data_IF_737328246174
#
_entry.id   IF_737328246174
#
_cell.length_a   1.000
_cell.length_b   1.000
_cell.length_c   1.000
_cell.angle_alpha   90.00
_cell.angle_beta   90.00
_cell.angle_gamma   90.00
#
_symmetry.space_group_name_H-M   'P 1'
#
loop_
_entity.id
_entity.type
_entity.pdbx_description
1 polymer ?
#
# COMPACT_ATOMS: atom_id res chain seq x y z
N UNK A 1 -8.35 6.53 17.28
CA UNK A 1 -8.49 6.91 15.66
C UNK A 1 -7.39 5.64 15.48
N UNK A 2 -8.00 5.04 13.85
CA UNK A 2 -7.05 3.93 13.09
C UNK A 2 -5.98 4.70 12.84
N UNK A 3 -4.94 4.11 12.87
CA UNK A 3 -3.37 4.80 12.69
C UNK A 3 -2.88 4.13 11.25
N UNK A 4 -2.21 4.05 10.05
CA UNK A 4 -1.99 3.69 8.67
C UNK A 4 -0.13 4.55 8.37
N UNK A 5 0.01 3.04 8.08
CA UNK A 5 1.33 3.53 7.72
C UNK A 5 1.76 3.21 5.95
N UNK A 6 2.27 4.21 5.31
CA UNK A 6 2.67 4.21 3.68
C UNK A 6 4.06 4.23 4.14
N UNK A 7 4.67 2.99 3.22
CA UNK A 7 5.84 2.72 3.07
C UNK A 7 6.67 3.39 2.10
N UNK A 8 7.88 4.19 2.64
CA UNK A 8 8.79 4.70 1.39
C UNK A 8 10.12 4.08 1.12
N UNK A 9 10.33 3.73 0.10
CA UNK A 9 11.79 3.55 0.42
C UNK A 9 12.36 4.03 -1.02
N UNK A 10 13.40 4.55 -1.44
CA UNK A 10 14.06 5.26 -2.37
C UNK A 10 13.65 4.53 -3.98
N UNK A 11 13.26 4.99 -4.79
CA UNK A 11 12.57 4.31 -6.15
C UNK A 11 10.94 4.12 -6.15
N UNK A 12 10.60 4.73 -4.69
CA UNK A 12 8.46 4.07 -4.07
C UNK A 12 8.15 5.19 -5.44
N UNK A 13 7.27 4.07 -6.12
CA UNK A 13 6.10 5.31 -7.27
C UNK A 13 4.99 6.38 -6.12
N UNK A 14 5.34 7.64 -6.80
CA UNK A 14 5.34 8.84 -6.22
C UNK A 14 3.31 8.59 -6.40
N UNK A 15 2.67 8.64 -7.19
CA UNK A 15 1.54 8.93 -7.34
C UNK A 15 0.52 7.54 -6.45
N UNK A 16 1.42 6.49 -6.41
CA UNK A 16 1.09 5.73 -5.58
C UNK A 16 0.95 5.78 -4.12
N UNK A 17 1.75 6.71 -3.61
CA UNK A 17 2.33 6.80 -2.15
C UNK A 17 1.48 7.65 -1.92
N UNK A 18 1.91 9.02 -2.99
CA UNK A 18 1.20 10.61 -1.99
C UNK A 18 -0.12 10.31 -1.90
N UNK A 19 -1.16 9.96 -3.15
CA UNK A 19 -2.76 9.78 -3.35
C UNK A 19 -2.74 9.02 -2.17
N UNK A 20 -2.53 7.71 -1.53
CA UNK A 20 -3.18 7.20 -0.60
C UNK A 20 -2.90 7.82 0.75
N UNK A 21 -1.82 8.61 1.11
CA UNK A 21 -1.73 9.60 2.15
C UNK A 21 -2.32 10.39 2.24
N UNK A 22 -2.50 10.94 1.12
CA UNK A 22 -3.86 11.94 1.07
C UNK A 22 -5.19 12.02 1.52
N UNK A 23 -5.80 10.86 0.90
CA UNK A 23 -7.37 10.03 0.59
C UNK A 23 -7.47 9.76 1.98
N UNK A 24 -6.44 8.97 3.12
CA UNK A 24 -6.43 8.26 3.92
C UNK A 24 -6.87 9.99 5.08
N UNK A 25 -5.90 10.39 5.18
CA UNK A 25 -5.82 11.79 6.00
C UNK A 25 -7.58 12.90 5.61
N UNK A 26 -7.74 12.60 4.63
CA UNK A 26 -8.99 13.24 4.07
C UNK A 26 -9.87 12.22 4.39
N UNK A 27 -9.69 11.41 5.03
CA UNK A 27 -10.93 10.41 5.38
C UNK A 27 -11.38 10.47 7.03
N UNK A 28 -10.63 11.13 7.17
CA UNK A 28 -10.22 11.31 8.83
C UNK A 28 -9.15 10.61 9.66
N UNK A 29 -8.77 9.65 8.96
CA UNK A 29 -7.60 8.88 9.95
C UNK A 29 -6.10 9.71 10.11
N UNK A 30 -5.08 8.93 10.68
CA UNK A 30 -4.11 9.13 11.19
C UNK A 30 -3.16 8.40 9.82
N UNK A 31 -2.56 9.52 9.45
CA UNK A 31 -1.73 8.41 8.22
C UNK A 31 -0.32 9.30 8.34
N UNK A 32 0.74 8.23 8.46
CA UNK A 32 2.50 8.52 8.12
C UNK A 32 2.41 7.78 7.00
N UNK A 33 3.59 8.81 5.89
CA UNK A 33 4.85 8.03 5.46
C UNK A 33 5.51 8.00 6.36
N UNK A 34 6.34 6.38 6.12
CA UNK A 34 7.35 5.80 6.66
C UNK A 34 8.72 5.59 6.07
N UNK A 35 9.66 6.26 5.88
CA UNK A 35 10.90 5.90 5.13
C UNK A 35 11.86 5.01 6.06
N UNK A 36 12.18 4.03 4.61
CA UNK A 36 12.60 2.97 5.25
C UNK A 36 13.75 3.04 5.60
N UNK A 37 14.62 3.58 5.25
CA UNK A 37 15.85 4.03 6.17
C UNK A 37 16.57 5.07 6.18
N UNK A 38 15.41 6.16 5.50
CA UNK A 38 15.34 7.74 5.77
C UNK A 38 14.66 8.46 5.66
N UNK A 39 14.83 9.71 6.43
CA UNK A 39 13.59 10.33 6.11
C UNK A 39 13.53 11.27 4.64
N UNK A 40 14.33 11.24 4.28
CA UNK A 40 14.28 12.20 2.72
C UNK A 40 14.33 10.84 1.90
N UNK A 41 13.21 11.02 1.17
CA UNK A 41 12.85 9.78 -0.16
C UNK A 41 12.72 9.96 -1.07
N UNK A 42 13.74 9.80 -2.16
CA UNK A 42 13.35 10.22 -3.73
C UNK A 42 13.18 9.28 -4.16
N UNK A 43 11.28 9.52 -5.14
CA UNK A 43 10.80 8.35 -5.53
C UNK A 43 11.49 8.12 -7.13
N UNK A 44 10.58 7.30 -7.89
CA UNK A 44 11.31 6.78 -8.54
C UNK A 44 11.34 7.54 -10.54
N UNK A 45 10.67 8.76 -10.10
CA UNK A 45 10.47 9.96 -10.73
C UNK A 45 11.07 11.03 -10.53
N UNK A 46 12.13 10.84 -9.42
CA UNK A 46 12.88 12.03 -9.10
C UNK A 46 12.39 12.93 -8.21
N UNK A 47 10.83 12.67 -7.98
CA UNK A 47 10.32 13.59 -6.64
C UNK A 47 10.78 13.03 -5.10
N UNK A 48 11.43 14.14 -4.58
CA UNK A 48 11.75 13.49 -3.34
C UNK A 48 10.64 14.37 -2.19
N UNK A 49 10.36 13.24 -1.48
CA UNK A 49 9.45 13.69 -0.30
C UNK A 49 9.99 13.23 1.05
N UNK A 50 9.66 14.14 2.38
CA UNK A 50 10.33 13.82 3.01
C UNK A 50 8.72 13.04 4.16
N UNK A 51 9.56 12.25 4.47
CA UNK A 51 8.64 11.15 5.38
C UNK A 51 8.57 11.42 7.14
N UNK A 52 7.04 11.56 7.17
CA UNK A 52 6.67 11.84 8.43
C UNK A 52 7.48 10.94 10.00
N UNK A 53 8.65 9.69 9.51
CA UNK A 53 8.60 9.32 10.53
C UNK A 53 9.38 7.81 8.87
N UNK A 54 10.89 7.58 10.55
CA UNK A 54 11.88 6.31 9.80
C UNK A 54 11.50 5.29 10.52
N UNK A 55 11.26 4.22 10.08
CA UNK A 55 10.96 2.87 9.94
C UNK A 55 12.65 2.09 11.43
N UNK A 56 11.74 1.92 11.92
CA UNK A 56 12.06 1.95 13.73
C UNK A 56 12.27 0.28 13.20
N UNK A 57 11.72 -0.57 12.61
CA UNK A 57 11.78 -2.12 13.00
C UNK A 57 10.37 -2.69 13.14
N UNK A 58 9.18 -1.76 14.12
CA UNK A 58 7.82 -2.10 14.21
C UNK A 58 7.00 -1.41 13.91
N UNK A 59 5.80 -2.80 13.46
CA UNK A 59 4.46 -1.63 12.63
C UNK A 59 3.76 -2.02 13.98
N UNK A 60 3.73 -2.15 15.00
CA UNK A 60 2.88 -2.42 15.95
C UNK A 60 1.68 -1.14 16.21
N UNK A 61 1.85 -0.02 16.42
CA UNK A 61 1.56 1.02 16.47
C UNK A 61 0.16 1.06 15.23
N UNK A 62 0.32 0.70 14.34
CA UNK A 62 -0.63 0.59 12.95
C UNK A 62 -1.69 -0.24 13.09
N UNK A 63 -2.66 0.32 12.50
CA UNK A 63 -3.99 -0.76 12.13
C UNK A 63 -3.85 -1.28 10.58
N UNK A 64 -3.10 -0.31 9.85
CA UNK A 64 -2.95 -0.74 8.52
C UNK A 64 -1.53 -0.48 8.10
N UNK A 65 -1.01 -1.09 7.67
CA UNK A 65 0.50 -1.11 6.46
C UNK A 65 -0.05 -0.78 5.17
N UNK A 66 0.46 0.45 4.29
CA UNK A 66 0.08 0.14 2.99
C UNK A 66 1.74 0.07 2.52
N UNK A 67 1.92 -0.75 1.48
CA UNK A 67 3.56 -1.58 0.71
C UNK A 67 3.17 -0.50 -0.67
N UNK A 68 3.21 0.53 -1.26
CA UNK A 68 3.34 0.97 -2.84
C UNK A 68 4.02 0.21 -4.25
N UNK A 69 4.36 0.50 -4.80
CA UNK A 69 4.99 -0.47 -6.01
C UNK A 69 5.96 1.42 -6.10
N UNK A 70 6.61 1.19 -7.30
CA UNK A 70 7.98 2.06 -7.92
C UNK A 70 8.94 0.97 -7.89
N UNK A 71 9.64 1.16 -8.74
CA UNK A 71 11.24 0.43 -8.93
C UNK A 71 12.34 1.50 -9.09
N UNK A 72 13.40 1.26 -7.94
CA UNK A 72 13.64 -0.16 -7.46
C UNK A 72 13.04 -0.02 -5.76
N UNK A 73 12.53 0.98 -5.01
CA UNK A 73 11.61 1.12 -3.97
C UNK A 73 10.98 -0.10 -3.63
N UNK A 74 10.02 -1.08 -4.48
CA UNK A 74 9.59 -2.09 -3.94
C UNK A 74 10.62 -3.46 -3.31
N UNK A 75 11.20 -3.26 -4.57
CA UNK A 75 12.58 -4.27 -4.28
C UNK A 75 13.23 -4.08 -3.08
N UNK A 76 13.61 -2.52 -2.78
CA UNK A 76 14.41 -2.60 -1.62
C UNK A 76 13.63 -2.65 -0.06
N UNK A 77 12.39 -2.46 -0.43
CA UNK A 77 11.06 -2.97 0.72
C UNK A 77 11.37 -4.67 0.66
N UNK A 78 11.12 -5.37 -0.08
CA UNK A 78 10.93 -6.68 -0.16
C UNK A 78 12.50 -7.26 0.03
N UNK A 79 13.47 -6.41 -0.13
CA UNK A 79 15.12 -6.97 0.21
C UNK A 79 15.23 -6.78 1.69
N UNK A 80 14.79 -5.70 2.33
CA UNK A 80 14.94 -5.17 3.71
C UNK A 80 14.41 -6.42 4.44
N UNK A 81 15.52 -7.13 5.30
CA UNK A 81 14.52 -8.40 6.24
C UNK A 81 13.88 -7.99 7.29
N UNK A 82 14.47 -6.48 8.11
CA UNK A 82 13.81 -6.49 9.17
C UNK A 82 12.33 -5.91 8.94
N UNK A 83 12.04 -5.24 7.75
CA UNK A 83 10.70 -4.91 7.36
C UNK A 83 10.17 -6.15 6.85
N UNK A 84 10.25 -6.74 6.18
CA UNK A 84 10.01 -8.11 5.53
C UNK A 84 9.40 -8.72 7.14
N UNK A 85 10.15 -8.84 8.34
CA UNK A 85 9.87 -9.95 9.34
C UNK A 85 8.62 -9.41 10.32
N UNK A 86 8.62 -8.07 10.11
CA UNK A 86 7.79 -7.18 10.41
C UNK A 86 6.29 -7.16 9.86
N UNK A 87 6.53 -7.13 8.66
CA UNK A 87 5.26 -7.11 7.76
C UNK A 87 4.74 -8.50 7.73
N UNK A 88 5.36 -9.84 8.21
CA UNK A 88 5.03 -11.23 8.22
C UNK A 88 4.15 -11.26 9.67
N UNK A 89 5.23 -10.48 11.10
CA UNK A 89 4.26 -10.12 11.98
C UNK A 89 2.83 -9.68 12.17
N UNK A 90 2.97 -8.69 11.59
CA UNK A 90 1.76 -7.46 11.97
C UNK A 90 0.38 -7.83 10.76
N UNK A 91 0.82 -8.95 9.40
CA UNK A 91 -0.13 -9.64 8.77
C UNK A 91 -0.61 -10.33 9.21
N UNK A 92 -0.09 -11.24 10.03
CA UNK A 92 -0.88 -12.30 10.83
C UNK A 92 -1.46 -12.19 12.47
N UNK A 93 -1.28 -10.74 12.44
CA UNK A 93 -2.13 -10.04 13.58
C UNK A 93 -3.62 -9.81 13.59
N UNK A 94 -4.10 -10.87 14.52
CA UNK A 94 -5.55 -10.16 14.48
C UNK A 94 -6.23 -8.56 14.59
N UNK A 95 -6.83 -8.25 13.69
CA UNK A 95 -7.53 -6.68 13.18
C UNK A 95 -6.39 -5.90 12.66
N UNK A 96 -5.44 -5.93 12.26
CA UNK A 96 -4.70 -5.90 11.24
C UNK A 96 -4.69 -5.75 9.74
N UNK A 97 -4.49 -4.72 8.86
CA UNK A 97 -4.65 -4.54 7.80
C UNK A 97 -3.78 -4.39 6.88
N UNK A 98 -3.80 -5.55 6.02
CA UNK A 98 -2.60 -5.10 5.32
C UNK A 98 -2.82 -4.68 3.20
N UNK A 99 -2.10 -3.60 2.83
CA UNK A 99 -2.43 -3.13 1.63
C UNK A 99 -1.01 -2.96 0.78
N UNK A 100 -1.37 -3.06 -0.57
CA UNK A 100 -0.34 -3.11 -1.50
C UNK A 100 -0.73 -2.89 -2.94
N UNK A 101 -0.04 -2.22 -3.88
CA UNK A 101 0.00 -1.88 -4.99
C UNK A 101 0.97 -2.24 -5.91
N UNK A 102 0.82 -2.38 -7.09
CA UNK A 102 1.86 -2.34 -8.37
C UNK A 102 2.80 -3.55 -7.99
N UNK A 103 4.21 -3.00 -7.75
CA UNK A 103 4.95 -4.07 -7.13
C UNK A 103 5.41 -3.70 -6.03
N UNK A 104 4.77 -3.63 -5.05
CA UNK A 104 4.39 -4.07 -3.66
C UNK A 104 4.33 -5.19 -2.93
N UNK A 105 3.32 -5.84 -3.66
CA UNK A 105 3.27 -7.22 -3.75
C UNK A 105 4.27 -7.97 -3.30
N UNK A 106 5.65 -7.54 -3.86
CA UNK A 106 6.65 -8.11 -3.85
C UNK A 106 7.13 -8.52 -1.87
N UNK A 107 6.93 -7.32 -1.38
CA UNK A 107 6.99 -7.28 -0.30
C UNK A 107 6.38 -8.22 0.88
N UNK A 108 5.02 -8.82 0.47
CA UNK A 108 3.93 -9.00 0.74
C UNK A 108 4.26 -10.76 0.89
N UNK A 109 4.82 -11.08 -0.40
CA UNK A 109 5.40 -12.30 -1.25
C UNK A 109 6.29 -13.26 -0.31
N UNK A 110 7.71 -12.08 -0.01
CA UNK A 110 8.47 -12.41 0.92
C UNK A 110 8.16 -12.52 2.32
N UNK A 111 7.11 -12.25 3.04
CA UNK A 111 6.65 -11.66 3.78
C UNK A 111 5.75 -13.59 4.22
N UNK A 112 5.20 -14.15 2.88
CA UNK A 112 4.06 -15.39 3.18
C UNK A 112 3.33 -14.98 3.49
N UNK A 113 2.51 -13.92 2.49
CA UNK A 113 1.13 -13.08 3.23
C UNK A 113 0.13 -13.40 1.76
N UNK A 114 0.99 -13.62 0.82
CA UNK A 114 0.08 -14.30 -0.85
C UNK A 114 -0.24 -16.08 -0.35
N UNK A 115 0.45 -16.57 0.18
CA UNK A 115 0.35 -17.87 0.06
C UNK A 115 -1.48 -18.25 0.34
N UNK A 116 -2.28 -19.08 -0.80
CA UNK A 116 -3.17 -19.14 -0.80
C UNK A 116 -4.38 -18.54 -0.59
N UNK A 117 -3.96 -16.88 -1.13
CA UNK A 117 -4.90 -15.85 -1.03
C UNK A 117 -5.54 -15.45 -2.57
N UNK A 118 -6.16 -14.90 -2.82
CA UNK A 118 -6.50 -14.36 -3.94
C UNK A 118 -6.43 -12.62 -3.62
N UNK A 119 -5.03 -12.13 -4.67
CA UNK A 119 -4.32 -10.69 -5.02
C UNK A 119 -4.45 -10.26 -6.58
N UNK A 120 -4.27 -9.10 -6.52
CA UNK A 120 -3.93 -8.18 -7.73
C UNK A 120 -2.44 -7.36 -7.72
N UNK A 121 -1.82 -7.60 -8.52
CA UNK A 121 -0.35 -6.85 -8.72
C UNK A 121 -0.21 -6.25 -10.19
N UNK A 122 0.40 -5.33 -10.46
CA UNK A 122 0.77 -4.79 -12.17
C UNK A 122 0.93 -5.81 -12.81
N UNK A 123 0.34 -5.99 -13.71
CA UNK A 123 0.11 -7.34 -14.55
C UNK A 123 1.31 -8.04 -14.99
N UNK A 124 2.48 -7.06 -15.20
CA UNK A 124 3.68 -7.73 -15.76
C UNK A 124 4.33 -8.58 -15.39
N UNK A 125 3.59 -8.50 -13.22
CA UNK A 125 4.66 -8.80 -12.38
C UNK A 125 3.94 -9.82 -12.13
N UNK A 126 2.10 -10.75 -12.31
CA UNK A 126 1.58 -11.58 -12.20
C UNK A 126 3.05 -13.07 -11.83
N UNK A 127 3.45 -13.54 -12.86
CA UNK A 127 4.45 -14.33 -12.72
C UNK A 127 5.34 -14.56 -11.99
N UNK A 128 5.99 -13.47 -11.52
CA UNK A 128 7.12 -13.30 -10.73
C UNK A 128 7.07 -13.09 -9.35
N UNK A 129 5.59 -13.10 -8.64
CA UNK A 129 4.80 -12.47 -7.46
C UNK A 129 3.68 -13.60 -7.14
N UNK A 130 3.70 -14.30 -5.80
CA UNK A 130 2.99 -14.84 -5.42
C UNK A 130 2.26 -16.18 -6.12
N UNK A 131 3.37 -16.89 -6.10
CA UNK A 131 3.08 -18.12 -7.07
C UNK A 131 2.36 -19.20 -6.39
N UNK A 132 2.29 -19.37 -4.78
CA UNK A 132 1.38 -19.93 -3.57
C UNK A 132 0.04 -19.58 -3.97
N UNK A 133 -0.17 -18.03 -4.32
CA UNK A 133 -1.70 -17.37 -4.52
C UNK A 133 -2.67 -17.23 -5.83
N UNK A 134 -3.68 -16.68 -5.81
CA UNK A 134 -4.20 -16.56 -6.66
C UNK A 134 -4.44 -15.18 -7.75
N UNK A 135 -3.94 -15.01 -8.64
CA UNK A 135 -3.74 -13.56 -9.35
C UNK A 135 -4.89 -13.63 -9.80
N UNK A 136 -5.91 -12.27 -10.11
CA UNK A 136 -6.56 -12.19 -10.66
C UNK A 136 -6.30 -10.61 -11.03
N UNK A 137 -7.63 -10.33 -12.57
CA UNK A 137 -7.55 -8.93 -13.22
C UNK A 137 -8.29 -7.97 -12.79
N UNK A 138 -8.45 -7.73 -11.48
CA UNK A 138 -9.17 -6.82 -10.77
C UNK A 138 -8.48 -5.31 -10.21
N UNK A 139 -9.12 -4.09 -10.84
CA UNK A 139 -8.58 -2.95 -10.24
C UNK A 139 -8.03 -2.71 -8.74
N UNK A 140 -9.62 -3.47 -7.81
CA UNK A 140 -8.93 -3.70 -6.14
C UNK A 140 -9.47 -5.07 -5.82
N UNK A 141 -8.96 -5.58 -5.15
CA UNK A 141 -8.90 -7.09 -4.50
C UNK A 141 -8.93 -7.13 -3.35
N UNK A 142 -9.83 -7.65 -2.50
CA UNK A 142 -9.82 -7.72 -0.95
C UNK A 142 -10.11 -9.29 -0.56
N UNK A 143 -9.16 -9.51 0.03
CA UNK A 143 -9.32 -10.88 0.47
C UNK A 143 -8.87 -11.26 2.11
N UNK A 144 -10.17 -10.96 2.47
CA UNK A 144 -9.40 -10.49 4.50
C UNK A 144 -9.18 -9.65 5.10
N UNK A 145 -8.04 -9.31 5.39
CA UNK A 145 -7.55 -8.59 5.79
C UNK A 145 -6.38 -7.90 4.73
N UNK A 146 -6.62 -8.80 3.52
CA UNK A 146 -5.37 -8.38 2.74
C UNK A 146 -5.97 -7.24 1.64
N UNK A 147 -5.87 -6.14 1.37
CA UNK A 147 -6.28 -5.44 0.36
C UNK A 147 -4.77 -5.35 -0.98
N UNK A 148 -5.37 -5.38 -2.49
CA UNK A 148 -4.27 -5.04 -3.49
C UNK A 148 -4.74 -4.81 -4.42
N UNK A 149 -4.16 -3.92 -5.22
CA UNK A 149 -4.32 -2.86 -6.52
C UNK A 149 -3.11 -3.27 -7.35
N UNK A 150 -3.67 -2.78 -8.81
CA UNK A 150 -3.02 -2.84 -9.84
C UNK A 150 -1.61 -1.82 -10.40
N UNK A 151 -2.19 -0.80 -10.27
CA UNK A 151 -0.79 0.60 -10.36
C UNK A 151 -1.13 1.65 -10.72
N UNK A 152 -0.44 2.42 -10.53
CA UNK A 152 -0.87 4.09 -10.98
C UNK A 152 -1.86 4.59 -11.37
N UNK A 153 -2.55 4.01 -12.27
CA UNK A 153 -3.98 4.20 -12.81
C UNK A 153 -5.05 3.91 -11.86
N UNK A 154 -5.08 2.98 -11.29
CA UNK A 154 -6.11 2.10 -10.34
C UNK A 154 -5.75 2.57 -8.79
N UNK A 155 -4.94 4.19 -8.74
CA UNK A 155 -4.47 4.55 -7.08
C UNK A 155 -5.61 5.11 -6.11
N UNK A 156 -6.03 5.57 -6.94
CA UNK A 156 -7.63 6.46 -6.21
C UNK A 156 -8.46 5.33 -5.92
N UNK A 157 -8.75 4.26 -6.51
CA UNK A 157 -9.66 3.35 -6.27
C UNK A 157 -9.66 2.68 -5.36
N UNK A 158 -8.04 2.33 -4.93
CA UNK A 158 -7.22 1.25 -4.34
C UNK A 158 -7.78 2.74 -2.65
N UNK A 159 -7.01 3.72 -2.83
CA UNK A 159 -7.04 4.71 -1.86
C UNK A 159 -8.68 4.72 -1.08
N UNK A 160 -9.82 4.90 -1.72
CA UNK A 160 -11.11 4.72 -1.32
C UNK A 160 -10.77 3.70 -0.88
N UNK A 161 -11.03 2.48 -1.45
CA UNK A 161 -11.12 0.98 -0.87
C UNK A 161 -10.63 1.00 0.66
N UNK A 162 -9.40 1.92 0.81
CA UNK A 162 -8.67 1.39 1.92
C UNK A 162 -9.39 2.20 3.06
N UNK A 163 -10.01 3.52 3.11
CA UNK A 163 -10.70 4.71 3.50
C UNK A 163 -12.08 3.17 4.07
N UNK A 164 -12.90 2.88 3.24
CA UNK A 164 -13.72 1.78 3.74
C UNK A 164 -13.65 0.56 4.51
N UNK A 165 -12.06 0.02 4.27
CA UNK A 165 -11.55 -0.77 5.23
C UNK A 165 -11.49 -0.77 5.98
N UNK A 166 -11.23 0.92 6.60
CA UNK A 166 -10.73 1.83 7.94
C UNK A 166 -11.83 1.48 8.62
N UNK A 167 -13.13 1.51 7.93
CA UNK A 167 -14.51 1.90 8.32
C UNK A 167 -14.90 3.68 8.16
N UNK A 168 -14.52 4.20 6.96
CA UNK A 168 -14.43 5.66 6.74
C UNK A 168 -16.11 5.15 5.36
N UNK A 169 -15.98 6.60 4.80
CA UNK A 169 -16.82 6.62 3.68
C UNK A 169 -15.71 6.79 2.41
N UNK A 170 -15.76 6.24 1.83
CA UNK A 170 -15.23 6.37 0.85
C UNK A 170 -15.62 6.93 -0.63
N UNK A 171 -17.20 6.45 -0.14
CA UNK A 171 -18.27 7.24 -1.71
C UNK A 171 -18.06 8.88 -1.51
N UNK A 172 -18.53 9.17 -0.02
CA UNK A 172 -18.18 10.69 0.44
C UNK A 172 -17.27 11.10 0.37
N UNK A 173 -15.68 10.49 0.01
CA UNK A 173 -14.70 11.72 -0.59
C UNK A 173 -14.50 11.62 -1.63
N UNK A 174 -15.07 10.18 -2.65
CA UNK A 174 -15.25 10.04 -4.05
C UNK A 174 -15.70 11.35 -4.77
N UNK A 175 -17.10 11.44 -4.60
CA UNK A 175 -17.89 12.69 -5.02
C UNK A 175 -17.03 14.28 -4.28
N UNK A 176 -16.86 13.89 -2.98
CA UNK A 176 -15.85 15.88 -2.57
C UNK A 176 -14.96 15.81 -3.58
N UNK A 177 -13.53 15.18 -3.94
CA UNK A 177 -12.59 14.74 -4.74
C UNK A 177 -12.78 14.78 -6.07
N UNK A 178 -14.77 15.19 -6.18
CA UNK A 178 -15.12 14.92 -7.95
C UNK A 178 -14.43 14.20 -8.68
N UNK A 179 -13.93 12.99 -7.91
CA UNK A 179 -13.87 11.94 -8.92
C UNK A 179 -15.14 10.80 -9.46
N UNK A 180 -16.00 10.99 -8.80
CA UNK A 180 -16.88 10.61 -9.58
C UNK A 180 -17.65 11.21 -10.77
N UNK A 181 -17.48 12.39 -10.73
CA UNK A 181 -17.48 13.53 -11.68
C UNK A 181 -16.69 13.11 -13.33
N UNK A 182 -15.52 12.92 -12.60
CA UNK A 182 -14.33 12.72 -14.10
C UNK A 182 -14.49 11.06 -14.41
N UNK A 183 -15.12 10.41 -13.40
CA UNK A 183 -15.34 9.11 -13.84
C UNK A 183 -16.82 9.35 -14.96
N UNK A 184 -17.54 9.92 -15.28
CA UNK A 184 -18.67 10.39 -16.25
C UNK A 184 -18.21 11.27 -17.33
N UNK A 185 -17.16 11.74 -17.03
CA UNK A 185 -16.78 12.55 -18.61
C UNK A 185 -16.40 12.30 -19.88
#
# INVERSE_FOLDING_TARGET
MKKVAVMLATGYEEGESLFVVDIIRRGGFECESVGLNDAQVTGCHDITALADKVFDGSLDEYDMVVVPGGMPGAANLADDQRFVDALRTFGNTEGKLVASICAGPMSLDRAGLLSGRTFTCFPTRKDSIGKDGTWVDEVVVRDGNLITSQGPGTTLHFAFALVDALGGDGDKLRNAMLYTKALSA
#
